data_IF_004065995315
#
_entry.id   IF_004065995315
#
_cell.length_a   1.000
_cell.length_b   1.000
_cell.length_c   1.000
_cell.angle_alpha   90.00
_cell.angle_beta   90.00
_cell.angle_gamma   90.00
#
_symmetry.space_group_name_H-M   'P 1'
#
loop_
_entity.id
_entity.type
_entity.pdbx_description
1 polymer ?
#
# COMPACT_ATOMS: atom_id res chain seq x y z
N UNK A 1 -15.21 -50.05 -12.52
CA UNK A 1 -16.94 -50.33 -11.87
C UNK A 1 -16.41 -49.45 -10.48
N UNK A 2 -15.46 -48.54 -10.33
CA UNK A 2 -15.73 -47.45 -9.34
C UNK A 2 -16.27 -45.92 -9.37
N UNK A 3 -16.40 -45.80 -10.96
CA UNK A 3 -17.25 -44.56 -11.09
C UNK A 3 -18.34 -44.52 -10.72
N UNK A 4 -19.16 -45.34 -10.60
CA UNK A 4 -20.60 -45.25 -10.71
C UNK A 4 -21.65 -45.25 -9.16
N UNK A 5 -20.62 -45.67 -8.04
CA UNK A 5 -20.79 -45.87 -6.59
C UNK A 5 -20.92 -44.27 -5.98
N UNK A 6 -19.93 -42.83 -6.52
CA UNK A 6 -19.96 -41.76 -6.18
C UNK A 6 -20.81 -41.13 -6.39
N UNK A 7 -21.69 -41.01 -7.57
CA UNK A 7 -23.42 -40.08 -7.65
C UNK A 7 -24.08 -40.63 -6.79
N UNK A 8 -24.61 -41.27 -6.10
CA UNK A 8 -25.45 -41.61 -4.99
C UNK A 8 -25.41 -41.08 -3.99
N UNK A 9 -24.39 -40.66 -3.07
CA UNK A 9 -24.06 -39.75 -1.85
C UNK A 9 -24.59 -38.25 -1.80
N UNK A 10 -24.80 -37.55 -2.23
CA UNK A 10 -25.44 -36.28 -2.22
C UNK A 10 -24.26 -35.07 -2.41
N UNK A 11 -22.91 -35.75 -2.40
CA UNK A 11 -21.74 -34.76 -1.63
C UNK A 11 -21.68 -33.48 -2.60
N UNK A 12 -21.37 -32.52 -2.80
CA UNK A 12 -21.38 -31.46 -3.41
C UNK A 12 -19.94 -31.00 -4.20
N UNK A 13 -19.70 -31.09 -4.76
CA UNK A 13 -18.18 -31.77 -5.68
C UNK A 13 -17.68 -30.19 -5.40
N UNK A 14 -16.46 -30.52 -4.51
CA UNK A 14 -15.69 -29.32 -3.97
C UNK A 14 -15.39 -28.24 -5.27
N UNK A 15 -16.29 -27.14 -5.33
CA UNK A 15 -16.09 -26.40 -5.97
C UNK A 15 -14.80 -25.73 -5.89
N UNK A 16 -13.80 -26.09 -6.77
CA UNK A 16 -12.38 -25.39 -6.85
C UNK A 16 -12.51 -23.61 -7.06
N UNK A 17 -12.42 -23.16 -5.98
CA UNK A 17 -12.29 -21.23 -6.15
C UNK A 17 -11.03 -21.03 -7.05
N UNK A 18 -11.95 -19.67 -7.79
CA UNK A 18 -11.07 -19.73 -9.04
C UNK A 18 -9.18 -19.66 -8.62
N UNK A 19 -8.42 -20.85 -9.36
CA UNK A 19 -7.41 -20.08 -8.82
C UNK A 19 -6.37 -19.06 -9.09
N UNK A 20 -6.74 -18.28 -9.90
CA UNK A 20 -6.63 -16.86 -10.39
C UNK A 20 -7.56 -15.69 -10.31
N UNK A 21 -7.64 -15.15 -9.73
CA UNK A 21 -8.66 -14.25 -9.61
C UNK A 21 -8.44 -12.61 -10.74
N UNK A 22 -7.30 -12.95 -11.17
CA UNK A 22 -6.25 -11.83 -12.20
C UNK A 22 -5.86 -12.44 -13.40
N UNK A 23 -6.06 -11.69 -14.38
CA UNK A 23 -5.48 -12.12 -16.09
C UNK A 23 -4.14 -12.30 -15.95
N UNK A 24 -3.26 -10.89 -15.23
CA UNK A 24 -2.30 -10.83 -14.97
C UNK A 24 -1.55 -10.69 -13.75
N UNK A 25 -0.21 -10.46 -13.87
CA UNK A 25 0.77 -10.09 -12.72
C UNK A 25 0.58 -8.56 -12.37
N UNK A 26 0.16 -7.86 -13.84
CA UNK A 26 0.69 -6.61 -13.21
C UNK A 26 -0.86 -6.04 -12.92
N UNK A 27 -2.05 -6.37 -13.34
CA UNK A 27 -3.54 -6.30 -13.05
C UNK A 27 -3.38 -6.47 -11.45
N UNK A 28 -2.88 -7.75 -10.64
CA UNK A 28 -2.94 -7.77 -9.59
C UNK A 28 -2.07 -7.10 -8.40
N UNK A 29 -0.91 -6.12 -9.01
CA UNK A 29 -0.40 -4.65 -8.30
C UNK A 29 -1.53 -4.07 -8.66
N UNK A 30 -1.79 -3.65 -9.99
CA UNK A 30 -2.82 -2.26 -9.95
C UNK A 30 -3.82 -2.02 -8.97
N UNK A 31 -4.54 -3.43 -8.89
CA UNK A 31 -5.81 -3.67 -7.79
C UNK A 31 -4.96 -3.80 -6.38
N UNK A 32 -3.85 -4.24 -5.94
CA UNK A 32 -3.95 -4.28 -4.47
C UNK A 32 -3.19 -2.42 -4.35
N UNK A 33 -3.00 -1.81 -5.43
CA UNK A 33 -2.01 -0.37 -5.20
C UNK A 33 -3.83 0.36 -4.64
N UNK A 34 -4.45 0.00 -5.56
CA UNK A 34 -6.01 1.10 -5.50
C UNK A 34 -6.79 0.68 -4.75
N UNK A 35 -6.28 -0.66 -4.08
CA UNK A 35 -6.59 -1.13 -2.03
C UNK A 35 -6.16 -0.46 -1.67
N UNK A 36 -4.85 -0.15 -1.54
CA UNK A 36 -4.37 0.23 -0.66
C UNK A 36 -4.86 1.82 -0.80
N UNK A 37 -4.48 2.14 -1.61
CA UNK A 37 -5.13 3.88 -1.43
C UNK A 37 -6.76 4.16 -1.35
N UNK A 38 -7.56 3.27 -1.61
CA UNK A 38 -8.56 3.71 -1.12
C UNK A 38 -8.89 3.41 0.41
N UNK A 39 -8.65 2.19 1.17
CA UNK A 39 -8.09 1.87 2.24
C UNK A 39 -7.59 3.17 3.04
N UNK A 40 -6.51 3.42 2.37
CA UNK A 40 -5.57 4.75 3.78
C UNK A 40 -6.44 5.92 3.15
N UNK A 41 -7.19 6.48 1.99
CA UNK A 41 -8.10 7.67 1.99
C UNK A 41 -9.57 7.50 2.15
N UNK A 42 -9.72 6.43 2.85
CA UNK A 42 -10.89 6.11 3.95
C UNK A 42 -10.47 6.18 5.46
N UNK A 43 -9.49 5.49 5.63
CA UNK A 43 -8.94 5.81 6.84
C UNK A 43 -8.48 7.05 7.74
N UNK A 44 -8.14 7.92 6.49
CA UNK A 44 -7.82 9.47 6.78
C UNK A 44 -9.46 10.35 7.49
N UNK A 45 -10.22 9.98 6.34
CA UNK A 45 -11.60 10.41 6.18
C UNK A 45 -12.08 9.55 7.42
N UNK A 46 -12.12 8.45 7.89
CA UNK A 46 -12.55 8.19 9.41
C UNK A 46 -12.08 8.60 10.62
N UNK A 47 -10.86 9.08 10.07
CA UNK A 47 -10.12 9.81 11.03
C UNK A 47 -10.40 11.01 11.60
N UNK A 48 -10.73 12.05 10.25
CA UNK A 48 -10.96 13.22 10.51
C UNK A 48 -12.61 13.42 10.95
N UNK A 49 -13.26 12.45 10.83
CA UNK A 49 -14.71 12.17 10.63
C UNK A 49 -14.86 12.22 12.45
N UNK A 50 -13.93 10.87 12.61
CA UNK A 50 -13.88 10.50 14.48
C UNK A 50 -13.06 11.81 15.41
N UNK A 51 -12.41 12.61 14.85
CA UNK A 51 -11.96 13.50 15.24
C UNK A 51 -12.88 14.99 15.61
N UNK A 52 -13.65 15.23 14.46
CA UNK A 52 -14.89 16.36 14.42
C UNK A 52 -15.48 15.89 15.04
N UNK A 53 -16.41 14.47 15.26
CA UNK A 53 -17.51 13.80 16.40
C UNK A 53 -17.00 13.82 17.87
N UNK A 54 -15.83 13.75 18.01
CA UNK A 54 -15.22 12.96 19.36
C UNK A 54 -15.68 14.40 20.45
N UNK A 55 -14.99 15.36 19.85
CA UNK A 55 -14.75 16.60 20.83
C UNK A 55 -15.81 17.26 20.90
N UNK A 56 -17.07 17.31 19.81
CA UNK A 56 -17.84 18.46 20.05
C UNK A 56 -19.63 17.69 20.94
N UNK A 57 -19.27 16.31 20.57
CA UNK A 57 -20.66 15.75 21.08
C UNK A 57 -20.99 15.33 22.81
N UNK A 58 -19.95 15.28 23.38
CA UNK A 58 -20.13 15.06 24.66
C UNK A 58 -20.56 16.03 25.69
N UNK A 59 -20.32 16.98 25.08
CA UNK A 59 -20.69 18.81 25.88
C UNK A 59 -21.87 18.91 25.64
N UNK A 60 -22.86 18.27 24.94
CA UNK A 60 -24.78 18.25 24.63
C UNK A 60 -25.38 17.11 24.58
N UNK A 61 -24.46 15.88 25.16
CA UNK A 61 -25.09 14.80 25.13
C UNK A 61 -25.69 14.81 26.98
N UNK A 62 -26.91 14.78 26.95
CA UNK A 62 -27.61 15.10 28.87
C UNK A 62 -27.96 13.89 29.10
N UNK A 63 -27.22 12.73 28.72
CA UNK A 63 -26.94 11.75 29.85
C UNK A 63 -25.56 11.72 30.44
N UNK A 64 -24.67 12.57 30.36
CA UNK A 64 -23.82 12.89 31.00
C UNK A 64 -23.71 13.53 32.38
N UNK A 65 -23.73 13.10 33.42
CA UNK A 65 -23.27 13.33 35.07
C UNK A 65 -21.89 13.74 35.03
N UNK A 66 -21.58 15.31 35.05
CA UNK A 66 -20.12 15.49 35.22
C UNK A 66 -18.92 14.80 34.05
N UNK A 67 -19.55 14.90 33.05
CA UNK A 67 -18.88 14.70 32.24
C UNK A 67 -18.55 12.57 31.89
N UNK A 68 -19.33 11.88 32.54
CA UNK A 68 -19.30 10.85 32.63
C UNK A 68 -20.51 10.22 32.61
N UNK A 69 -20.50 9.34 31.46
CA UNK A 69 -21.73 8.35 31.80
C UNK A 69 -21.98 7.54 32.42
N UNK A 70 -22.89 7.38 33.46
CA UNK A 70 -23.08 6.29 34.43
C UNK A 70 -24.05 5.33 33.92
N UNK A 71 -23.38 3.97 34.38
CA UNK A 71 -24.12 3.11 33.99
C UNK A 71 -25.06 2.28 35.26
N UNK A 72 -26.49 2.00 35.06
CA UNK A 72 -27.19 2.04 36.22
C UNK A 72 -27.49 0.43 36.00
N UNK A 73 -27.32 -0.80 37.05
CA UNK A 73 -27.37 -2.26 36.83
C UNK A 73 -29.28 -2.00 37.32
N UNK A 74 -29.60 -1.30 38.48
CA UNK A 74 -30.80 -1.11 38.63
C UNK A 74 -31.33 0.46 38.53
N UNK A 75 -32.52 0.94 38.92
CA UNK A 75 -32.92 2.32 39.30
C UNK A 75 -32.38 3.12 40.34
N UNK A 76 -31.33 3.88 40.11
CA UNK A 76 -30.58 4.13 41.97
C UNK A 76 -29.30 3.05 42.55
N UNK A 77 -29.13 2.23 41.14
CA UNK A 77 -27.74 1.66 41.79
C UNK A 77 -26.80 1.82 40.25
N UNK A 78 -25.88 2.34 40.39
CA UNK A 78 -24.59 2.28 39.53
C UNK A 78 -23.75 1.15 39.65
N UNK A 79 -23.56 1.04 38.24
CA UNK A 79 -22.20 -0.11 37.64
C UNK A 79 -20.79 0.61 37.94
N UNK A 80 -20.55 1.02 39.45
CA UNK A 80 -19.13 1.85 39.77
C UNK A 80 -17.89 1.53 38.83
N UNK A 81 -17.70 0.29 38.68
CA UNK A 81 -16.53 -0.52 38.03
C UNK A 81 -16.57 -0.26 36.67
N UNK A 82 -17.54 -0.58 36.16
CA UNK A 82 -17.98 -0.56 34.25
C UNK A 82 -17.98 0.73 33.82
N UNK A 83 -18.91 1.77 34.68
CA UNK A 83 -18.73 3.26 34.49
C UNK A 83 -17.21 4.02 34.50
N UNK A 84 -16.44 3.81 35.26
CA UNK A 84 -15.07 4.10 35.76
C UNK A 84 -14.10 3.36 34.62
N UNK A 85 -14.17 2.27 34.38
CA UNK A 85 -13.52 1.49 33.22
C UNK A 85 -13.78 1.93 31.57
N UNK A 86 -15.34 2.40 31.51
CA UNK A 86 -15.43 2.96 29.72
C UNK A 86 -14.77 4.50 30.18
N UNK A 87 -14.99 5.04 30.73
CA UNK A 87 -14.61 6.74 31.26
C UNK A 87 -13.19 6.50 31.08
N UNK A 88 -12.24 5.28 31.51
CA UNK A 88 -10.97 5.42 31.40
C UNK A 88 -10.68 5.09 30.09
N UNK A 89 -11.03 4.37 29.45
CA UNK A 89 -11.17 4.08 27.94
C UNK A 89 -11.31 5.37 27.08
N UNK A 90 -12.24 5.42 27.43
CA UNK A 90 -11.90 6.77 26.54
C UNK A 90 -11.33 8.01 26.56
N UNK A 91 -11.39 8.37 27.51
CA UNK A 91 -10.30 9.09 27.76
C UNK A 91 -9.05 9.06 27.63
N UNK A 92 -8.36 7.57 27.70
CA UNK A 92 -7.18 7.02 26.83
C UNK A 92 -7.42 7.22 25.28
N UNK A 93 -8.36 6.83 24.84
CA UNK A 93 -8.14 7.06 23.24
C UNK A 93 -8.23 8.93 22.96
N UNK A 94 -8.85 9.25 23.41
CA UNK A 94 -8.61 10.81 23.38
C UNK A 94 -7.50 11.26 23.62
N UNK A 95 -6.93 10.81 24.73
CA UNK A 95 -5.11 11.45 25.11
C UNK A 95 -4.34 10.66 23.64
N UNK A 96 -4.35 9.57 22.88
CA UNK A 96 -4.15 8.68 22.00
C UNK A 96 -4.06 9.70 20.73
N UNK A 97 -5.39 10.49 20.03
CA UNK A 97 -5.80 10.79 19.25
C UNK A 97 -5.18 12.32 19.41
N UNK A 98 -4.82 12.91 20.41
CA UNK A 98 -4.00 14.23 20.88
C UNK A 98 -2.81 13.97 20.48
N UNK A 99 -2.41 12.78 20.53
CA UNK A 99 -0.85 12.81 20.89
C UNK A 99 -0.10 12.82 21.94
N UNK A 100 -1.04 12.97 22.76
CA UNK A 100 -0.16 12.82 24.24
C UNK A 100 -0.04 11.46 25.24
N UNK A 101 0.94 11.39 25.96
CA UNK A 101 1.50 10.07 26.74
C UNK A 101 0.44 9.94 27.19
N UNK A 102 0.50 8.25 26.97
CA UNK A 102 -0.68 7.59 27.68
C UNK A 102 0.09 7.06 28.95
N UNK A 103 -0.11 8.19 30.09
CA UNK A 103 0.14 7.48 31.16
C UNK A 103 -0.57 6.74 32.16
N UNK A 104 0.02 5.76 33.02
CA UNK A 104 -0.42 4.43 33.97
C UNK A 104 -1.62 5.50 34.56
N UNK A 105 -0.58 6.94 35.37
CA UNK A 105 -1.71 7.86 36.33
C UNK A 105 -2.75 8.52 35.69
N UNK A 106 -2.52 8.73 34.28
CA UNK A 106 -3.81 9.49 33.68
C UNK A 106 -5.01 8.78 33.74
N UNK A 107 -4.97 7.84 33.40
CA UNK A 107 -5.81 6.49 32.97
C UNK A 107 -6.32 6.61 34.49
N UNK A 108 -5.63 6.47 35.83
CA UNK A 108 -6.18 6.38 37.32
C UNK A 108 -6.62 7.09 38.03
N UNK A 109 -6.64 8.56 36.91
CA UNK A 109 -7.06 9.65 37.66
C UNK A 109 -8.52 10.08 36.83
N UNK A 110 -8.82 9.29 35.65
CA UNK A 110 -10.01 9.47 35.29
C UNK A 110 -10.49 8.17 35.37
N UNK A 111 -10.29 6.98 35.75
CA UNK A 111 -10.98 6.30 36.18
C UNK A 111 -11.47 5.95 37.85
N UNK A 112 -11.03 7.27 38.77
CA UNK A 112 -11.13 7.61 40.06
C UNK A 112 -12.31 8.62 40.29
N UNK A 113 -12.05 9.49 38.51
CA UNK A 113 -13.08 10.40 38.84
C UNK A 113 -14.52 10.05 38.72
N UNK A 114 -14.21 8.92 37.30
CA UNK A 114 -15.56 8.35 37.34
C UNK A 114 -16.02 6.99 38.22
N UNK A 115 -15.63 6.54 38.75
CA UNK A 115 -15.66 5.74 39.91
C UNK A 115 -16.70 6.74 41.08
N UNK A 116 -15.80 7.87 40.98
CA UNK A 116 -16.56 8.71 42.45
C UNK A 116 -18.06 9.53 41.84
N UNK A 117 -18.40 9.83 40.72
CA UNK A 117 -19.12 10.00 40.11
C UNK A 117 -20.48 9.28 40.28
N UNK A 118 -20.26 7.77 39.86
CA UNK A 118 -21.66 6.58 40.14
C UNK A 118 -21.57 6.18 41.25
N UNK A 119 -20.52 6.49 42.20
CA UNK A 119 -21.00 6.26 43.34
C UNK A 119 -21.90 7.56 44.11
N UNK A 120 -20.97 8.40 44.43
CA UNK A 120 -22.24 9.70 44.42
C UNK A 120 -23.78 9.62 43.98
N UNK A 121 -23.87 9.50 42.75
CA UNK A 121 -25.30 9.28 42.14
C UNK A 121 -26.10 7.88 42.06
N UNK A 122 -25.34 6.93 42.38
CA UNK A 122 -25.79 5.48 42.17
C UNK A 122 -25.04 4.54 43.70
N UNK A 123 -24.50 5.56 44.34
CA UNK A 123 -24.18 4.01 45.54
C UNK A 123 -25.13 3.42 46.29
N UNK A 124 -26.48 3.73 46.32
CA UNK A 124 -27.48 3.19 46.82
C UNK A 124 -27.25 2.85 48.12
N UNK A 125 -26.43 3.57 48.83
CA UNK A 125 -26.18 3.19 50.53
C UNK A 125 -24.62 2.37 50.41
N UNK A 126 -24.45 2.13 49.56
CA UNK A 126 -23.48 1.05 49.76
C UNK A 126 -21.97 1.71 50.36
N UNK A 127 -21.13 1.18 50.56
CA UNK A 127 -19.68 1.84 51.48
C UNK A 127 -18.73 1.89 50.08
N UNK A 128 -18.20 2.97 49.61
CA UNK A 128 -16.92 3.32 48.56
C UNK A 128 -16.04 2.09 48.73
N UNK A 129 -16.04 1.02 47.93
CA UNK A 129 -15.32 -0.19 47.31
C UNK A 129 -14.76 0.23 46.71
N UNK A 130 -13.42 1.27 46.74
CA UNK A 130 -12.52 1.73 45.29
C UNK A 130 -11.45 0.35 45.25
N UNK A 131 -10.96 -0.18 44.28
CA UNK A 131 -9.87 -1.42 44.20
C UNK A 131 -8.80 -0.71 44.71
N UNK A 132 -8.15 -1.36 45.76
CA UNK A 132 -6.59 -0.64 45.97
C UNK A 132 -5.42 -0.61 44.66
N UNK A 133 -4.75 0.57 45.06
CA UNK A 133 -3.40 0.88 44.03
C UNK A 133 -3.20 0.06 42.74
N UNK A 134 -2.81 -0.98 43.86
CA UNK A 134 -1.86 -2.38 42.83
C UNK A 134 -2.82 -3.10 42.28
N UNK A 135 -4.19 -2.91 42.06
CA UNK A 135 -5.01 -3.70 41.40
C UNK A 135 -5.84 -1.98 40.34
N UNK A 136 -5.93 -1.03 40.79
CA UNK A 136 -5.79 0.65 39.54
C UNK A 136 -4.38 0.67 38.38
N UNK A 137 -3.38 -0.07 39.40
CA UNK A 137 -2.28 0.06 38.46
C UNK A 137 -1.98 -1.37 37.15
N UNK A 138 -2.86 -2.17 37.85
CA UNK A 138 -3.02 -3.02 36.80
C UNK A 138 -3.91 -3.29 35.30
N UNK A 139 -5.02 -2.23 36.23
CA UNK A 139 -6.61 -2.33 35.19
C UNK A 139 -5.39 -0.56 34.19
N UNK A 140 -4.86 -0.08 34.58
CA UNK A 140 -4.32 1.40 33.68
C UNK A 140 -3.64 0.47 32.79
N UNK A 141 -2.48 -0.58 33.13
CA UNK A 141 -1.79 -1.12 32.01
C UNK A 141 -3.12 -1.81 31.17
N UNK A 142 -3.91 -2.94 31.19
CA UNK A 142 -5.01 -3.19 30.39
C UNK A 142 -5.77 -2.46 29.79
N UNK A 143 -6.12 -1.01 30.34
CA UNK A 143 -6.46 -0.06 29.45
C UNK A 143 -5.70 0.35 28.40
N UNK A 144 -4.44 0.50 28.92
CA UNK A 144 -3.63 0.85 27.48
C UNK A 144 -2.96 -0.10 26.44
N UNK A 145 -3.01 -1.14 26.91
CA UNK A 145 -3.05 -2.47 26.31
C UNK A 145 -4.41 -2.18 25.12
N UNK A 146 -5.57 -2.08 25.66
CA UNK A 146 -6.63 -2.04 24.82
C UNK A 146 -6.53 -0.39 23.85
N UNK A 147 -6.33 0.28 24.36
CA UNK A 147 -6.24 1.53 23.60
C UNK A 147 -4.95 1.39 22.75
N UNK A 148 -3.79 0.58 22.60
CA UNK A 148 -2.94 0.59 21.95
C UNK A 148 -3.34 -0.62 20.92
N UNK A 149 -3.70 -1.73 21.39
CA UNK A 149 -3.87 -3.01 20.81
C UNK A 149 -5.12 -2.91 19.90
N UNK A 150 -5.84 -2.02 20.31
CA UNK A 150 -7.64 -2.44 19.72
C UNK A 150 -7.26 -2.06 18.16
N UNK A 151 -7.23 -2.82 17.14
CA UNK A 151 -7.62 -2.47 16.19
C UNK A 151 -8.92 -2.19 16.06
N UNK A 152 -9.12 -0.98 15.75
CA UNK A 152 -10.58 -0.43 15.89
C UNK A 152 -11.63 -1.43 15.44
N UNK A 153 -12.87 -1.93 16.42
CA UNK A 153 -13.77 -2.29 15.99
C UNK A 153 -14.87 -1.87 15.01
N UNK A 154 -14.43 -0.87 14.51
CA UNK A 154 -15.09 -0.13 13.47
C UNK A 154 -15.27 -0.85 12.25
N UNK A 155 -13.98 -1.50 11.80
CA UNK A 155 -13.31 -2.39 10.60
C UNK A 155 -13.70 -3.73 10.86
N UNK A 156 -14.34 -4.27 12.01
CA UNK A 156 -14.58 -5.98 12.00
C UNK A 156 -16.03 -5.99 11.59
N UNK A 157 -16.73 -5.46 10.90
CA UNK A 157 -18.13 -5.38 10.53
C UNK A 157 -17.73 -5.38 8.94
N UNK A 158 -17.42 -6.15 8.20
CA UNK A 158 -17.12 -6.59 7.14
C UNK A 158 -16.03 -7.82 6.91
N UNK A 159 -16.64 -9.05 6.54
CA UNK A 159 -15.73 -10.01 5.74
C UNK A 159 -15.58 -9.80 4.23
N UNK A 160 -14.63 -8.20 4.33
CA UNK A 160 -13.99 -7.99 3.42
C UNK A 160 -13.63 -8.73 2.12
N UNK A 161 -14.74 -8.58 1.09
CA UNK A 161 -14.61 -9.51 -0.01
C UNK A 161 -12.71 -9.05 -1.21
N UNK A 162 -12.30 -8.92 -0.22
CA UNK A 162 -11.08 -8.08 -0.74
C UNK A 162 -9.58 -8.45 -0.20
N UNK A 163 -9.62 -9.23 1.19
CA UNK A 163 -8.49 -9.65 1.53
C UNK A 163 -7.78 -10.21 -0.07
N UNK A 164 -6.33 -10.10 0.14
CA UNK A 164 -5.84 -11.05 -1.05
C UNK A 164 -5.42 -12.64 -0.81
N UNK A 165 -5.24 -13.04 -1.71
CA UNK A 165 -5.15 -14.66 -0.94
C UNK A 165 -3.63 -14.85 -0.66
N UNK A 166 -3.70 -15.95 0.04
CA UNK A 166 -2.23 -16.64 0.40
C UNK A 166 -1.23 -16.64 -0.83
N UNK A 167 -2.07 -16.90 -2.07
CA UNK A 167 -0.92 -17.09 -3.22
C UNK A 167 -0.60 -15.70 -3.81
N UNK A 168 -1.80 -15.03 -4.01
CA UNK A 168 -1.05 -13.62 -4.10
C UNK A 168 -0.47 -13.13 -3.90
N UNK A 169 -0.39 -12.63 -1.67
CA UNK A 169 0.82 -12.21 -1.52
C UNK A 169 1.90 -12.33 -2.17
N UNK A 170 2.01 -14.32 -1.95
CA UNK A 170 3.48 -15.44 -2.12
C UNK A 170 3.92 -14.54 -3.68
N UNK A 171 3.00 -14.56 -4.55
CA UNK A 171 2.81 -14.01 -5.90
C UNK A 171 3.56 -12.49 -5.92
N UNK A 172 3.22 -11.93 -5.36
CA UNK A 172 3.82 -9.98 -4.94
C UNK A 172 4.92 -10.36 -4.28
N UNK A 173 5.61 -11.02 -3.61
CA UNK A 173 6.47 -11.06 -2.20
C UNK A 173 7.67 -11.75 -3.51
N UNK A 174 7.18 -12.32 -4.27
CA UNK A 174 8.37 -12.88 -5.75
C UNK A 174 8.52 -12.04 -6.35
N UNK A 175 7.46 -11.72 -7.40
CA UNK A 175 7.69 -10.91 -8.63
C UNK A 175 8.63 -9.21 -8.20
N UNK A 176 9.68 -9.48 -8.95
CA UNK A 176 11.04 -8.37 -9.38
C UNK A 176 11.87 -8.40 -8.12
N UNK A 177 11.44 -8.48 -7.19
CA UNK A 177 12.94 -9.05 -5.77
C UNK A 177 13.13 -9.90 -6.04
N UNK A 178 12.86 -10.90 -5.95
CA UNK A 178 14.42 -12.32 -5.75
C UNK A 178 14.84 -12.36 -7.47
N UNK A 179 13.96 -12.48 -8.45
CA UNK A 179 15.07 -12.33 -9.44
C UNK A 179 16.18 -11.10 -9.95
N UNK A 180 15.39 -10.23 -9.65
CA UNK A 180 17.11 -9.07 -9.49
C UNK A 180 18.07 -8.88 -8.51
N UNK A 181 17.30 -9.56 -7.18
CA UNK A 181 18.46 -9.84 -6.40
C UNK A 181 19.32 -11.17 -6.25
N UNK A 182 18.89 -12.31 -6.84
CA UNK A 182 19.71 -13.03 -7.15
C UNK A 182 20.11 -13.34 -8.72
N UNK A 183 20.35 -12.51 -10.05
CA UNK A 183 20.68 -12.02 -10.84
C UNK A 183 21.80 -10.91 -10.48
N UNK A 184 21.83 -9.98 -9.44
CA UNK A 184 22.96 -9.08 -9.14
C UNK A 184 23.64 -10.23 -7.87
N UNK A 185 23.06 -10.93 -7.27
CA UNK A 185 24.00 -11.87 -6.55
C UNK A 185 25.08 -12.51 -7.67
N UNK A 186 24.21 -13.24 -8.82
CA UNK A 186 25.23 -13.89 -9.47
C UNK A 186 26.57 -13.09 -10.04
N UNK A 187 25.98 -12.03 -10.42
CA UNK A 187 26.81 -10.84 -10.80
C UNK A 187 28.32 -10.51 -10.19
N UNK A 188 27.70 -10.56 -8.58
CA UNK A 188 28.60 -10.08 -7.53
C UNK A 188 29.84 -11.55 -7.24
N UNK A 189 28.98 -12.71 -7.08
CA UNK A 189 29.65 -13.99 -6.40
C UNK A 189 30.41 -14.52 -8.05
N UNK A 190 30.00 -14.87 -9.17
CA UNK A 190 30.73 -15.20 -10.11
C UNK A 190 30.67 -15.07 -11.66
N UNK A 191 31.83 -13.25 -11.71
CA UNK A 191 31.28 -12.37 -12.81
C UNK A 191 31.38 -12.92 -14.07
N UNK A 192 32.23 -13.90 -13.80
CA UNK A 192 32.65 -14.72 -14.95
C UNK A 192 31.93 -16.35 -15.02
N UNK A 193 30.97 -16.38 -14.30
CA UNK A 193 30.07 -17.72 -14.62
C UNK A 193 29.73 -17.51 -16.06
N UNK A 194 28.88 -19.18 -16.80
CA UNK A 194 28.11 -19.20 -17.55
C UNK A 194 27.00 -18.83 -17.31
N UNK A 195 26.27 -18.03 -16.48
CA UNK A 195 25.37 -17.36 -16.53
C UNK A 195 26.11 -15.63 -16.95
N UNK A 196 26.91 -15.55 -16.36
CA UNK A 196 27.17 -13.76 -16.61
C UNK A 196 27.62 -14.14 -18.52
N UNK A 197 28.40 -15.13 -18.98
CA UNK A 197 29.17 -15.33 -20.04
C UNK A 197 28.13 -15.51 -20.91
N UNK A 198 26.61 -15.90 -20.46
CA UNK A 198 25.95 -16.08 -21.34
C UNK A 198 25.39 -14.80 -21.90
N UNK A 199 25.33 -13.91 -20.85
CA UNK A 199 24.31 -12.41 -21.12
C UNK A 199 25.53 -11.49 -21.56
N UNK A 200 27.42 -11.60 -21.50
CA UNK A 200 27.57 -11.07 -22.32
C UNK A 200 27.97 -11.32 -23.75
N UNK A 201 27.19 -12.47 -24.14
CA UNK A 201 27.83 -12.57 -25.32
C UNK A 201 25.89 -12.65 -26.11
N UNK A 202 24.87 -12.24 -25.56
CA UNK A 202 23.50 -11.89 -25.49
C UNK A 202 23.92 -10.38 -25.94
N UNK A 203 24.50 -10.19 -25.14
CA UNK A 203 24.65 -8.06 -25.25
C UNK A 203 25.39 -8.01 -26.16
N UNK A 204 26.43 -8.58 -26.66
CA UNK A 204 27.92 -8.14 -27.81
C UNK A 204 26.88 -8.40 -29.21
N UNK A 205 26.60 -9.81 -28.98
CA UNK A 205 25.71 -9.59 -30.53
C UNK A 205 24.23 -8.83 -30.66
N UNK A 206 23.78 -8.11 -29.13
CA UNK A 206 22.44 -7.33 -29.82
C UNK A 206 23.59 -5.77 -30.34
N UNK A 207 25.14 -5.75 -29.70
CA UNK A 207 25.45 -4.24 -29.68
C UNK A 207 25.94 -4.35 -31.47
N UNK A 208 26.41 -5.65 -31.84
CA UNK A 208 27.07 -5.88 -33.21
C UNK A 208 25.70 -5.69 -34.18
N UNK A 209 24.76 -5.98 -33.77
CA UNK A 209 23.24 -5.61 -34.71
C UNK A 209 22.65 -4.12 -34.77
N UNK A 210 23.14 -3.88 -33.43
CA UNK A 210 22.78 -2.12 -33.27
C UNK A 210 23.79 -1.84 -34.49
N UNK A 211 25.31 -2.04 -33.87
CA UNK A 211 26.16 -0.87 -35.32
C UNK A 211 26.29 -1.15 -36.52
N UNK A 212 25.69 -2.42 -37.05
CA UNK A 212 24.97 -2.90 -38.22
C UNK A 212 23.82 -1.15 -38.30
N UNK A 213 23.29 -1.87 -37.67
CA UNK A 213 21.45 -1.15 -38.05
C UNK A 213 22.02 0.39 -38.15
N UNK A 214 22.47 0.97 -37.25
CA UNK A 214 23.74 2.19 -37.35
C UNK A 214 24.20 2.77 -38.68
N UNK A 215 25.13 1.74 -39.21
CA UNK A 215 25.76 1.99 -40.08
C UNK A 215 24.38 2.32 -41.38
N UNK A 216 23.59 1.38 -41.78
CA UNK A 216 22.56 1.39 -42.68
C UNK A 216 21.89 1.88 -42.47
N UNK A 217 21.39 2.83 -41.29
CA UNK A 217 20.71 3.74 -40.92
C UNK A 217 21.34 5.33 -41.54
N UNK A 218 22.58 5.56 -41.40
CA UNK A 218 23.48 6.39 -42.13
C UNK A 218 23.28 6.13 -43.37
N UNK A 219 23.82 5.31 -44.26
CA UNK A 219 23.88 4.90 -45.42
C UNK A 219 22.78 5.73 -46.48
N UNK A 220 21.66 5.01 -45.73
CA UNK A 220 19.84 5.91 -46.34
C UNK A 220 20.06 6.59 -46.18
N UNK A 221 20.38 7.94 -45.08
CA UNK A 221 20.42 9.33 -45.02
C UNK A 221 21.35 9.88 -46.31
N UNK A 222 22.60 9.31 -46.29
CA UNK A 222 23.66 9.75 -47.49
C UNK A 222 23.45 9.39 -48.72
N UNK A 223 22.87 8.50 -49.11
CA UNK A 223 22.18 8.16 -50.42
C UNK A 223 21.26 9.20 -50.82
N UNK A 224 20.12 9.10 -49.89
CA UNK A 224 18.87 9.92 -50.21
C UNK A 224 19.66 11.48 -50.15
N UNK A 225 20.19 12.14 -49.72
CA UNK A 225 21.34 13.29 -49.97
C UNK A 225 21.99 13.51 -51.07
N UNK A 226 22.71 12.32 -51.40
CA UNK A 226 23.68 12.68 -52.48
C UNK A 226 22.62 12.36 -54.17
N UNK A 227 21.38 11.59 -53.93
CA UNK A 227 20.52 11.26 -54.77
C UNK A 227 19.87 12.93 -55.14
N UNK A 228 19.48 13.42 -53.82
CA UNK A 228 18.80 14.87 -53.58
C UNK A 228 19.73 16.10 -54.29
N UNK A 229 20.99 15.77 -54.38
CA UNK A 229 21.48 16.64 -54.65
C UNK A 229 21.97 16.41 -56.20
N UNK A 230 22.28 15.48 -56.69
CA UNK A 230 22.04 15.48 -58.22
C UNK A 230 21.00 15.48 -59.03
N UNK A 231 20.01 15.08 -58.51
CA UNK A 231 18.41 16.25 -59.23
C UNK A 231 18.68 17.29 -59.27
N UNK A 232 18.47 17.87 -57.89
CA UNK A 232 18.02 18.98 -57.78
C UNK A 232 19.39 20.25 -57.74
N UNK A 233 20.24 20.04 -58.01
CA UNK A 233 21.70 20.71 -57.40
C UNK A 233 21.32 21.36 -56.30
N UNK A 234 20.54 20.73 -55.19
CA UNK A 234 20.96 21.75 -53.76
C UNK A 234 20.85 20.51 -53.10
N UNK A 235 21.19 20.84 -51.32
CA UNK A 235 21.07 20.38 -50.20
C UNK A 235 19.58 19.76 -49.99
N UNK A 236 18.95 18.39 -49.28
CA UNK A 236 17.51 18.96 -48.92
C UNK A 236 17.60 18.91 -47.87
N UNK A 237 16.36 19.90 -47.18
CA UNK A 237 16.49 20.11 -46.04
C UNK A 237 15.95 19.13 -44.71
N UNK A 238 16.15 19.29 -43.45
CA UNK A 238 15.92 18.60 -42.59
C UNK A 238 14.28 17.74 -42.74
N UNK A 239 13.40 18.41 -42.56
CA UNK A 239 12.12 17.61 -43.25
C UNK A 239 11.75 16.79 -44.27
N UNK A 240 12.57 17.12 -45.39
CA UNK A 240 12.20 16.47 -46.72
C UNK A 240 13.53 14.89 -46.08
N UNK A 241 14.44 14.66 -45.58
CA UNK A 241 15.59 14.05 -45.10
C UNK A 241 14.70 13.12 -43.87
N UNK A 242 13.87 13.93 -43.55
CA UNK A 242 13.13 12.96 -42.02
C UNK A 242 11.62 12.83 -43.04
N UNK A 243 10.98 13.04 -43.55
CA UNK A 243 10.18 12.40 -44.65
C UNK A 243 10.54 11.25 -45.19
N UNK A 244 11.80 11.34 -45.50
CA UNK A 244 11.97 9.59 -46.85
C UNK A 244 12.48 8.46 -45.81
N UNK A 245 13.52 9.17 -45.13
CA UNK A 245 13.84 8.17 -44.35
C UNK A 245 13.25 7.74 -43.10
N UNK A 246 12.13 8.46 -42.73
CA UNK A 246 11.60 8.10 -41.29
C UNK A 246 11.65 8.17 -40.06
N UNK A 247 12.58 8.62 -40.29
CA UNK A 247 13.81 8.79 -38.71
C UNK A 247 13.01 10.58 -38.25
N UNK A 248 13.42 10.40 -36.95
CA UNK A 248 13.88 11.84 -36.23
C UNK A 248 14.08 12.36 -36.34
N UNK A 249 14.33 13.98 -35.97
CA UNK A 249 15.17 15.14 -36.18
C UNK A 249 16.67 14.80 -35.67
N UNK A 250 16.16 14.12 -34.33
CA UNK A 250 17.58 13.93 -33.79
C UNK A 250 18.46 12.72 -34.39
N UNK A 251 17.61 11.96 -34.88
CA UNK A 251 18.74 10.56 -35.49
C UNK A 251 19.42 10.58 -37.00
N UNK A 252 18.62 12.07 -37.59
CA UNK A 252 18.58 12.71 -38.89
C UNK A 252 20.24 13.13 -38.42
N UNK A 253 19.65 13.94 -37.27
CA UNK A 253 21.25 14.69 -36.67
C UNK A 253 22.65 14.55 -36.86
N UNK A 254 22.40 13.71 -36.11
CA UNK A 254 23.61 12.78 -35.64
C UNK A 254 24.22 12.09 -36.62
N UNK A 255 23.17 11.49 -37.86
CA UNK A 255 23.64 10.74 -39.25
C UNK A 255 24.22 11.76 -39.86
N UNK A 256 23.73 12.88 -39.90
CA UNK A 256 24.68 14.03 -40.96
C UNK A 256 25.72 14.27 -40.34
N UNK A 257 25.63 14.85 -39.00
CA UNK A 257 27.41 14.97 -38.09
C UNK A 257 27.82 13.58 -38.80
N UNK A 258 27.99 12.59 -38.76
CA UNK A 258 28.89 11.29 -38.65
C UNK A 258 28.98 11.38 -40.60
N UNK A 259 27.94 11.68 -41.12
CA UNK A 259 28.82 11.83 -42.45
C UNK A 259 29.49 13.14 -43.04
N UNK A 260 29.20 14.59 -42.35
CA UNK A 260 30.36 15.37 -42.29
C UNK A 260 31.56 14.55 -41.79
N UNK A 261 31.76 14.26 -41.19
CA UNK A 261 32.96 13.89 -39.69
C UNK A 261 33.69 12.94 -40.79
N UNK A 262 32.90 12.20 -41.69
CA UNK A 262 33.72 11.30 -42.70
C UNK A 262 33.90 11.62 -44.05
N UNK A 263 33.70 12.87 -44.58
CA UNK A 263 33.55 13.53 -45.76
C UNK A 263 32.88 13.39 -46.70
N UNK A 264 31.52 12.26 -46.40
CA UNK A 264 30.32 12.03 -47.17
C UNK A 264 29.66 12.45 -47.76
N UNK A 265 29.47 14.21 -47.47
CA UNK A 265 28.13 14.43 -47.10
C UNK A 265 28.69 15.75 -48.51
N UNK A 266 27.56 15.82 -49.18
CA UNK A 266 28.10 17.17 -50.47
C UNK A 266 28.28 18.58 -50.17
N UNK A 267 29.40 18.72 -50.42
CA UNK A 267 30.35 20.32 -50.27
C UNK A 267 28.97 20.77 -51.30
N UNK A 268 28.46 22.16 -50.90
CA UNK A 268 27.71 23.10 -51.97
C UNK A 268 28.53 23.90 -52.16
#
# INVERSE_FOLDING_TARGET
MIKQVRDMAGHDQFNPTPRQQFSSGRELINAVKSRREQAQAFKALAQDVDAEIADGLDQYDPELIDGVRVLWITPGTAARDETAFRHALKTGHRLRQQGQRLSDAAIIDAYEHAYNIAHTHGGAGRDNEMPPMRDRQTMARRVRGYVTQSKSEAYSGSSALGKSTSSERKALATMGRRGGQKAAQRWKTDPQGEYARGRRAVMSKTHRKKKVQGTKNRQKVGQFVNEYWIETDRLPTWREIQSETGFSRATVARHIASLKELGEWPEA
#
